data_IF_890616522960
#
_entry.id   IF_890616522960
#
_cell.length_a   1.000
_cell.length_b   1.000
_cell.length_c   1.000
_cell.angle_alpha   90.00
_cell.angle_beta   90.00
_cell.angle_gamma   90.00
#
_symmetry.space_group_name_H-M   'P 1'
#
loop_
_entity.id
_entity.type
_entity.pdbx_description
1 polymer ?
#
# COMPACT_ATOMS: atom_id res chain seq x y z
N UNK A 1 -14.51 12.06 -10.22
CA UNK A 1 -15.45 11.52 -10.99
C UNK A 1 -16.25 10.97 -9.93
N UNK A 2 -17.48 11.20 -10.92
CA UNK A 2 -18.65 10.94 -10.21
C UNK A 2 -19.30 9.59 -10.49
N UNK A 3 -19.97 8.59 -9.56
CA UNK A 3 -20.28 7.97 -9.58
C UNK A 3 -21.56 7.72 -10.73
N UNK A 4 -21.37 6.48 -11.51
CA UNK A 4 -22.66 6.67 -12.95
C UNK A 4 -23.62 5.37 -12.34
N UNK A 5 -23.37 4.14 -11.40
CA UNK A 5 -23.69 3.39 -10.39
C UNK A 5 -23.58 3.43 -8.59
N UNK A 6 -24.02 3.56 -7.87
CA UNK A 6 -24.36 2.95 -6.68
C UNK A 6 -23.37 1.55 -6.50
N UNK A 7 -22.06 1.97 -5.58
CA UNK A 7 -21.04 0.97 -5.62
C UNK A 7 -21.04 0.43 -4.26
N UNK A 8 -20.34 -0.66 -4.00
CA UNK A 8 -19.49 -0.77 -2.20
C UNK A 8 -18.40 -0.29 -2.17
N UNK A 9 -17.83 0.20 -1.05
CA UNK A 9 -16.03 0.74 -1.20
C UNK A 9 -15.47 0.65 0.19
N UNK A 10 -15.07 -0.58 0.23
CA UNK A 10 -13.37 -0.66 1.51
C UNK A 10 -13.06 0.41 1.49
N UNK A 11 -12.83 1.60 2.32
CA UNK A 11 -11.38 2.67 2.60
C UNK A 11 -11.86 2.89 4.16
N UNK A 12 -10.53 2.92 5.01
CA UNK A 12 -10.29 3.68 5.39
C UNK A 12 -10.46 4.57 6.43
N UNK A 13 -10.87 5.00 7.47
CA UNK A 13 -11.41 7.07 7.80
C UNK A 13 -10.40 7.57 7.66
N UNK A 14 -10.43 8.61 7.18
CA UNK A 14 -9.45 9.91 7.00
C UNK A 14 -8.65 10.28 8.21
N UNK A 15 -8.86 9.85 9.49
CA UNK A 15 -7.83 9.64 10.67
C UNK A 15 -7.16 8.24 10.88
N UNK A 16 -7.40 7.66 9.95
CA UNK A 16 -5.65 6.75 9.46
C UNK A 16 -5.98 5.42 8.22
N UNK A 17 -4.81 6.55 7.68
CA UNK A 17 -4.07 6.04 6.51
C UNK A 17 -3.96 4.72 5.95
N UNK A 18 -3.16 3.92 7.12
CA UNK A 18 -2.65 2.49 6.72
C UNK A 18 -3.48 1.71 8.14
N UNK A 19 -3.20 0.12 7.49
CA UNK A 19 -3.36 -0.94 8.58
C UNK A 19 -2.68 -1.93 8.35
N UNK A 20 -1.96 -2.79 9.74
CA UNK A 20 -1.10 -3.65 9.29
C UNK A 20 -1.67 -4.88 8.27
N UNK A 21 -0.88 -5.23 7.97
CA UNK A 21 -0.28 -6.75 6.86
C UNK A 21 -0.68 -7.62 7.80
N UNK A 22 -1.14 -8.42 7.69
CA UNK A 22 -0.75 -10.21 8.47
C UNK A 22 0.28 -10.66 7.80
N UNK A 23 1.08 -11.38 8.67
CA UNK A 23 2.44 -11.85 8.35
C UNK A 23 3.32 -12.17 9.19
N UNK A 24 3.43 -10.53 10.07
CA UNK A 24 4.53 -10.14 10.34
C UNK A 24 6.10 -10.27 9.60
N UNK A 25 6.57 -11.21 9.09
CA UNK A 25 8.10 -10.56 8.46
C UNK A 25 7.61 -10.54 7.01
N UNK A 26 8.45 -9.64 6.23
CA UNK A 26 7.82 -9.40 4.53
C UNK A 26 8.08 -10.24 3.85
N UNK A 27 8.95 -11.56 3.70
CA UNK A 27 8.64 -12.54 2.96
C UNK A 27 6.92 -13.17 2.81
N UNK A 28 6.72 -13.19 4.35
CA UNK A 28 5.57 -14.06 4.39
C UNK A 28 4.14 -13.19 4.15
N UNK A 29 4.50 -11.48 4.51
CA UNK A 29 3.42 -10.66 4.10
C UNK A 29 3.23 -10.63 2.83
N UNK A 30 4.50 -10.71 1.77
CA UNK A 30 4.38 -10.43 0.26
C UNK A 30 3.45 -11.87 0.04
N UNK A 31 4.30 -12.77 0.33
CA UNK A 31 3.34 -14.05 -0.24
C UNK A 31 1.67 -14.11 -0.14
N UNK A 32 1.36 -13.55 1.09
CA UNK A 32 -0.04 -12.86 1.30
C UNK A 32 -0.71 -12.27 0.91
N UNK A 33 -0.02 -10.82 0.17
CA UNK A 33 -0.24 -9.86 -0.51
C UNK A 33 -0.32 -10.81 -2.20
N UNK A 34 0.50 -12.02 -2.62
CA UNK A 34 0.62 -12.26 -3.78
C UNK A 34 -0.07 -13.28 -3.92
N UNK A 35 -1.03 -13.49 -2.83
CA UNK A 35 -2.09 -14.93 -2.86
C UNK A 35 -3.49 -14.11 -2.99
N UNK A 36 -3.85 -12.82 -2.46
CA UNK A 36 -4.73 -12.00 -2.42
C UNK A 36 -4.78 -11.21 -4.18
N UNK A 37 -3.55 -11.02 -4.89
CA UNK A 37 -3.54 -10.33 -6.10
C UNK A 37 -3.99 -11.24 -7.09
N UNK A 38 -3.01 -12.28 -7.23
CA UNK A 38 -3.33 -13.86 -7.88
C UNK A 38 -4.68 -14.37 -7.79
N UNK A 39 -5.18 -14.14 -6.60
CA UNK A 39 -6.88 -15.13 -6.47
C UNK A 39 -7.98 -13.80 -6.92
N UNK A 40 -7.85 -13.05 -6.27
CA UNK A 40 -9.16 -11.71 -6.50
C UNK A 40 -9.48 -10.72 -7.06
N UNK A 41 -8.22 -10.23 -7.94
CA UNK A 41 -7.85 -9.72 -8.48
C UNK A 41 -7.24 -10.07 -10.54
N UNK A 42 -7.57 -8.75 -11.23
CA UNK A 42 -6.84 -8.91 -12.26
C UNK A 42 -5.22 -8.21 -12.70
N UNK A 43 -4.99 -7.95 -11.32
CA UNK A 43 -3.56 -7.46 -11.32
C UNK A 43 -2.69 -8.32 -11.65
N UNK A 44 -1.56 -7.64 -12.39
CA UNK A 44 -0.18 -8.25 -12.93
C UNK A 44 0.56 -8.12 -11.82
N UNK A 45 0.74 -8.91 -11.09
CA UNK A 45 1.52 -9.04 -9.68
C UNK A 45 3.44 -9.00 -10.90
N UNK A 46 4.01 -9.04 -11.64
CA UNK A 46 5.06 -8.48 -12.54
C UNK A 46 5.22 -7.31 -12.37
N UNK A 47 3.92 -6.49 -12.60
CA UNK A 47 4.10 -5.00 -13.47
C UNK A 47 3.07 -4.16 -12.39
N UNK A 48 3.71 -3.72 -11.39
CA UNK A 48 2.70 -2.91 -10.38
C UNK A 48 2.92 -1.52 -10.89
N UNK A 49 2.19 -0.62 -10.27
CA UNK A 49 1.90 0.70 -11.22
C UNK A 49 3.28 1.87 -10.46
N UNK A 50 3.49 1.70 -9.37
CA UNK A 50 4.80 1.98 -8.64
C UNK A 50 5.32 0.96 -8.12
N UNK A 51 6.73 1.17 -7.70
CA UNK A 51 7.56 0.56 -6.77
C UNK A 51 9.02 1.82 -6.25
N UNK A 52 8.89 2.14 -4.79
CA UNK A 52 9.59 3.74 -4.44
C UNK A 52 10.67 2.34 -3.48
N UNK A 53 12.02 2.34 -3.56
CA UNK A 53 12.52 2.06 -2.16
C UNK A 53 13.20 3.68 -1.53
N UNK A 54 12.48 3.85 -0.46
CA UNK A 54 13.65 5.29 0.23
C UNK A 54 14.40 4.81 1.68
N UNK A 55 15.13 4.85 1.56
CA UNK A 55 16.29 4.96 2.58
C UNK A 55 16.72 6.28 3.48
N UNK A 56 16.71 6.36 4.65
CA UNK A 56 16.82 7.39 5.72
C UNK A 56 18.09 7.60 6.05
N UNK A 57 18.58 8.77 6.77
CA UNK A 57 19.68 8.96 7.19
C UNK A 57 18.96 8.99 8.91
N UNK A 58 19.89 8.79 9.65
CA UNK A 58 19.88 8.91 11.39
C UNK A 58 19.16 10.27 11.60
N UNK A 59 18.51 10.23 12.16
CA UNK A 59 17.97 11.50 13.13
C UNK A 59 18.52 11.76 14.21
N UNK A 60 19.96 12.15 14.15
CA UNK A 60 21.14 12.30 15.41
C UNK A 60 20.49 13.69 16.45
N UNK A 61 19.66 14.68 16.08
CA UNK A 61 18.74 15.47 16.71
C UNK A 61 18.63 14.32 17.71
N UNK A 62 17.56 13.20 17.70
CA UNK A 62 17.09 12.11 18.52
C UNK A 62 17.83 10.95 19.11
N UNK A 63 19.30 11.11 18.50
CA UNK A 63 19.85 9.90 19.48
C UNK A 63 19.99 8.90 18.31
N UNK A 64 19.77 8.91 17.27
CA UNK A 64 19.81 7.66 16.50
C UNK A 64 21.28 8.25 16.00
N UNK A 65 22.39 7.01 15.99
CA UNK A 65 23.43 6.97 15.22
C UNK A 65 23.90 6.98 13.88
N UNK A 66 24.47 7.78 13.18
CA UNK A 66 24.32 7.61 11.63
C UNK A 66 25.17 6.78 11.00
N UNK A 67 25.84 5.87 11.87
CA UNK A 67 27.14 5.00 10.97
C UNK A 67 26.28 3.45 10.09
N UNK A 68 24.95 2.90 11.03
CA UNK A 68 24.39 2.12 10.44
C UNK A 68 23.41 2.56 9.16
N UNK A 69 22.95 3.45 9.68
CA UNK A 69 22.01 4.33 8.10
C UNK A 69 22.65 4.74 6.84
N UNK A 70 24.12 5.03 7.32
CA UNK A 70 25.39 5.26 6.40
C UNK A 70 25.38 4.06 5.29
N UNK A 71 26.17 3.21 6.33
CA UNK A 71 25.97 2.03 5.77
C UNK A 71 25.30 1.07 4.74
N UNK A 72 23.75 1.52 5.16
CA UNK A 72 22.62 1.01 4.82
C UNK A 72 22.37 1.41 3.16
N UNK A 73 22.67 2.98 3.36
CA UNK A 73 22.46 3.62 2.40
C UNK A 73 23.27 3.53 1.56
N UNK A 74 24.87 3.19 1.01
CA UNK A 74 25.57 2.91 0.46
C UNK A 74 25.12 1.15 -0.05
N UNK A 75 25.37 0.44 0.83
CA UNK A 75 24.22 -1.03 0.48
C UNK A 75 23.08 -0.76 -1.17
N UNK A 76 22.21 0.16 -0.10
CA UNK A 76 21.31 0.25 -1.28
C UNK A 76 21.30 0.79 -2.89
N UNK A 77 22.30 2.10 -2.95
CA UNK A 77 23.30 2.71 -3.89
C UNK A 77 24.45 1.57 -4.68
N UNK A 78 24.75 0.57 -3.74
CA UNK A 78 26.00 -0.12 -4.85
C UNK A 78 24.50 -1.25 -5.38
N UNK A 79 23.55 -1.34 -4.71
CA UNK A 79 22.66 -2.17 -5.28
C UNK A 79 21.62 -2.10 -6.40
N UNK A 80 21.07 -0.40 -6.50
CA UNK A 80 20.48 -0.08 -7.14
C UNK A 80 20.69 1.03 -8.03
N UNK A 81 21.97 1.63 -7.69
CA UNK A 81 22.43 2.77 -8.15
C UNK A 81 22.24 3.93 -7.41
N UNK A 82 22.37 5.17 -8.11
CA UNK A 82 21.76 6.48 -7.47
C UNK A 82 20.36 6.96 -7.43
N UNK A 83 20.15 7.34 -6.35
CA UNK A 83 19.13 7.66 -5.80
C UNK A 83 18.89 9.21 -5.72
N UNK A 84 17.81 9.76 -5.49
CA UNK A 84 17.03 11.06 -4.97
C UNK A 84 17.31 11.28 -4.08
N UNK A 85 18.59 12.30 -3.02
CA UNK A 85 18.28 13.11 -1.81
C UNK A 85 17.57 14.38 -1.74
N UNK A 86 16.75 13.93 -0.47
CA UNK A 86 16.32 15.26 -0.40
C UNK A 86 16.12 15.64 0.95
N UNK A 87 15.93 16.62 1.88
CA UNK A 87 15.47 17.00 3.27
C UNK A 87 14.61 16.18 3.85
N UNK A 88 14.35 15.68 5.08
CA UNK A 88 12.86 15.13 5.43
C UNK A 88 11.89 16.27 5.46
N UNK A 89 12.18 17.44 5.86
CA UNK A 89 11.24 18.29 6.35
C UNK A 89 12.04 19.41 6.14
N UNK A 90 11.60 20.68 6.39
CA UNK A 90 11.79 22.16 6.94
C UNK A 90 11.77 22.46 8.12
N UNK A 91 12.02 23.02 8.77
CA UNK A 91 12.22 24.28 10.13
C UNK A 91 11.30 25.35 9.62
N UNK A 92 9.93 25.49 10.06
CA UNK A 92 8.96 26.83 10.39
C UNK A 92 9.54 27.60 10.91
N UNK A 93 9.50 29.07 11.17
CA UNK A 93 9.68 29.37 9.93
C UNK A 93 10.28 29.70 8.72
N UNK A 94 11.99 29.52 9.24
CA UNK A 94 12.88 29.76 8.74
C UNK A 94 12.91 29.23 7.40
N UNK A 95 12.82 28.07 7.43
CA UNK A 95 12.75 27.15 6.02
C UNK A 95 14.12 26.62 5.93
N UNK A 96 14.78 26.40 7.45
CA UNK A 96 15.77 25.50 7.58
C UNK A 96 15.46 24.03 7.02
N UNK A 97 16.56 23.19 5.87
CA UNK A 97 16.61 21.92 5.64
C UNK A 97 16.66 21.37 7.37
N UNK A 98 16.09 20.17 7.59
CA UNK A 98 16.37 19.50 8.61
C UNK A 98 17.27 18.62 8.12
N UNK A 99 18.50 18.27 9.10
CA UNK A 99 19.44 17.17 9.01
C UNK A 99 19.37 15.77 8.29
N UNK A 100 18.32 15.35 9.18
CA UNK A 100 17.66 14.11 8.12
C UNK A 100 17.18 14.58 6.87
N UNK A 101 17.98 13.17 6.28
CA UNK A 101 17.36 13.53 4.76
C UNK A 101 16.83 11.90 4.00
N UNK A 102 16.18 11.72 3.26
CA UNK A 102 15.73 10.79 2.88
C UNK A 102 16.03 10.83 0.86
N UNK A 103 16.30 9.40 0.77
CA UNK A 103 17.02 8.99 -0.63
C UNK A 103 16.22 8.43 -1.14
N UNK A 104 15.50 8.30 -2.55
CA UNK A 104 14.82 7.90 -3.03
C UNK A 104 15.00 7.61 -4.38
N UNK A 105 14.67 5.86 -4.61
CA UNK A 105 15.19 5.28 -5.93
C UNK A 105 14.13 4.71 -6.41
N UNK A 106 13.40 5.47 -7.28
CA UNK A 106 12.19 4.53 -8.39
C UNK A 106 12.89 3.54 -9.18
N UNK A 107 12.09 2.53 -8.62
CA UNK A 107 12.26 1.03 -9.34
C UNK A 107 11.32 0.74 -10.56
N UNK A 108 11.82 0.00 -11.24
CA UNK A 108 10.94 -0.84 -12.31
C UNK A 108 10.63 -1.96 -11.94
N UNK A 109 9.48 -2.44 -12.76
CA UNK A 109 9.05 -3.98 -12.61
C UNK A 109 9.68 -5.12 -12.46
N UNK A 110 11.02 -4.81 -13.65
CA UNK A 110 12.22 -5.66 -13.36
C UNK A 110 13.09 -5.92 -12.29
N UNK A 111 13.07 -4.70 -11.32
CA UNK A 111 13.52 -4.64 -10.10
C UNK A 111 13.11 -5.21 -8.70
N UNK A 112 11.73 -5.48 -9.01
CA UNK A 112 11.13 -6.20 -7.80
C UNK A 112 10.90 -6.93 -6.41
N UNK A 113 11.46 -8.12 -7.68
CA UNK A 113 11.57 -9.18 -7.04
C UNK A 113 13.08 -9.77 -6.49
N UNK A 114 13.67 -8.29 -6.68
CA UNK A 114 15.22 -8.29 -6.29
C UNK A 114 15.11 -7.35 -5.17
N UNK A 115 14.06 -5.87 -5.06
CA UNK A 115 13.93 -5.14 -3.96
C UNK A 115 12.98 -6.15 -2.72
N UNK A 116 12.37 -6.90 -2.83
CA UNK A 116 11.62 -7.64 -1.87
C UNK A 116 12.61 -8.74 -1.03
N UNK A 117 13.45 -9.02 -2.20
CA UNK A 117 14.55 -10.34 -1.62
C UNK A 117 15.62 -9.22 -0.55
N UNK A 118 16.51 -8.31 -1.40
CA UNK A 118 17.10 -7.12 -0.33
C UNK A 118 16.69 -6.68 0.62
N UNK A 119 15.33 -6.23 0.87
CA UNK A 119 14.75 -5.56 2.30
C UNK A 119 14.11 -6.77 3.49
N UNK A 120 14.16 -8.19 2.73
CA UNK A 120 13.97 -9.71 3.56
C UNK A 120 15.06 -9.69 4.24
N UNK A 121 16.21 -10.00 3.23
CA UNK A 121 17.40 -10.17 3.86
C UNK A 121 18.01 -9.08 4.92
N UNK A 122 17.27 -8.01 4.64
CA UNK A 122 17.66 -7.03 5.75
C UNK A 122 16.88 -7.42 7.22
N UNK A 123 16.10 -7.93 7.27
CA UNK A 123 15.97 -7.62 8.99
C UNK A 123 16.17 -8.95 10.20
N UNK A 124 16.37 -8.65 10.28
CA UNK A 124 15.70 -7.50 11.71
C UNK A 124 15.86 -6.09 11.53
N UNK A 125 15.15 -4.96 11.18
CA UNK A 125 15.63 -3.71 10.67
C UNK A 125 15.72 -2.57 11.94
N UNK A 126 16.71 -1.81 12.20
CA UNK A 126 17.50 -1.06 12.90
C UNK A 126 16.10 -0.11 13.56
N UNK A 127 16.04 -0.16 14.80
CA UNK A 127 14.96 0.57 15.07
C UNK A 127 15.05 2.32 15.04
N UNK A 128 14.96 2.48 14.24
CA UNK A 128 14.50 4.74 14.26
C UNK A 128 13.48 5.22 14.03
N UNK A 129 12.95 6.54 14.08
CA UNK A 129 12.22 7.09 14.25
C UNK A 129 10.72 6.68 13.19
N UNK A 130 11.30 6.94 11.86
CA UNK A 130 11.23 6.87 10.64
C UNK A 130 11.64 5.39 9.83
N UNK A 131 11.79 4.20 10.62
CA UNK A 131 12.33 3.34 10.14
C UNK A 131 13.77 3.98 8.95
N UNK A 132 15.09 2.27 8.68
CA UNK A 132 16.09 3.21 8.09
C UNK A 132 15.22 2.76 6.59
N UNK A 133 14.62 1.80 6.41
CA UNK A 133 14.22 1.62 4.64
C UNK A 133 12.73 1.38 4.70
N UNK A 134 12.32 1.82 3.46
CA UNK A 134 10.95 1.70 3.24
C UNK A 134 11.09 1.02 1.82
N UNK A 135 10.30 0.10 1.60
CA UNK A 135 9.85 0.06 -0.26
C UNK A 135 8.31 -0.16 -0.08
N UNK A 136 8.04 0.91 -1.06
CA UNK A 136 6.18 1.28 -1.04
C UNK A 136 6.14 0.32 -2.67
N UNK A 137 4.50 -0.39 -2.72
CA UNK A 137 4.81 -0.62 -3.82
C UNK A 137 3.11 -0.68 -3.56
N UNK A 138 2.75 -0.31 -5.46
CA UNK A 138 1.16 -0.25 -5.67
C UNK A 138 0.49 -1.20 -6.95
N UNK A 139 -0.52 -1.63 -6.24
CA UNK A 139 -1.08 -1.71 -7.45
C UNK A 139 -2.75 -1.25 -7.55
N UNK A 140 -2.78 -1.23 -8.72
CA UNK A 140 -4.79 -0.71 -9.37
C UNK A 140 -5.17 -1.92 -10.21
N UNK A 141 -6.02 -2.68 -9.47
CA UNK A 141 -7.09 -3.27 -9.87
C UNK A 141 -8.45 -3.82 -10.31
N UNK A 142 -8.99 -4.77 -10.76
CA UNK A 142 -10.34 -4.94 -11.02
C UNK A 142 -10.39 -6.25 -10.33
N UNK A 143 -11.50 -6.29 -9.56
CA UNK A 143 -12.13 -7.50 -8.54
C UNK A 143 -12.29 -8.30 -9.37
N UNK A 144 -12.30 -9.88 -9.22
CA UNK A 144 -12.38 -11.27 -10.13
C UNK A 144 -13.37 -11.77 -9.44
N UNK A 145 -14.32 -12.54 -10.12
CA UNK A 145 -14.83 -13.99 -9.06
C UNK A 145 -13.49 -15.13 -8.86
N UNK A 146 -13.94 -15.59 -7.76
CA UNK A 146 -12.68 -16.29 -7.54
C UNK A 146 -12.94 -17.78 -7.49
N UNK A 147 -14.06 -17.82 -8.67
CA UNK A 147 -14.48 -18.98 -8.65
C UNK A 147 -14.20 -19.24 -10.65
N UNK A 148 -14.52 -18.68 -11.23
CA UNK A 148 -14.54 -18.40 -12.40
C UNK A 148 -13.38 -17.54 -13.23
N UNK A 149 -12.60 -16.75 -12.14
CA UNK A 149 -11.52 -16.49 -12.57
C UNK A 149 -11.81 -15.11 -13.74
N UNK A 150 -13.11 -14.92 -14.14
CA UNK A 150 -13.46 -13.53 -14.67
C UNK A 150 -13.72 -12.55 -14.03
N UNK A 151 -13.74 -11.15 -14.48
CA UNK A 151 -13.49 -9.73 -13.62
C UNK A 151 -14.87 -9.67 -12.93
N UNK A 152 -15.18 -8.96 -12.14
CA UNK A 152 -16.86 -8.95 -11.61
C UNK A 152 -17.56 -7.80 -12.87
N UNK A 153 -18.63 -8.15 -12.99
CA UNK A 153 -18.99 -7.37 -14.24
C UNK A 153 -19.19 -6.11 -13.37
N UNK A 154 -19.50 -4.75 -14.38
CA UNK A 154 -20.12 -3.20 -14.25
C UNK A 154 -19.15 -2.38 -13.35
N UNK A 155 -17.62 -3.01 -13.20
CA UNK A 155 -16.69 -2.06 -12.31
C UNK A 155 -16.37 -0.47 -13.13
N UNK A 156 -17.07 0.31 -12.41
CA UNK A 156 -16.77 1.68 -12.87
C UNK A 156 -15.07 2.30 -12.55
N UNK A 157 -14.65 2.25 -10.63
CA UNK A 157 -13.64 1.96 -10.83
C UNK A 157 -12.89 0.98 -10.53
N UNK A 158 -11.49 1.50 -10.26
CA UNK A 158 -10.19 0.32 -9.87
C UNK A 158 -10.40 0.34 -8.30
N UNK A 159 -10.23 -0.99 -7.38
CA UNK A 159 -9.55 -1.07 -6.71
C UNK A 159 -8.09 -0.49 -6.88
N UNK A 160 -7.17 -0.13 -5.51
CA UNK A 160 -6.28 -0.26 -5.24
C UNK A 160 -5.56 -0.69 -3.64
N UNK A 161 -4.27 -1.24 -3.96
CA UNK A 161 -3.19 -1.37 -2.35
C UNK A 161 -2.06 -0.62 -2.72
N UNK A 162 -2.16 0.29 -1.82
CA UNK A 162 -0.54 0.90 -1.25
C UNK A 162 0.32 -0.03 -0.56
N UNK A 163 1.33 -0.52 -0.26
CA UNK A 163 1.89 -1.46 0.42
C UNK A 163 3.28 -0.77 0.87
N UNK A 164 3.54 -0.86 2.08
CA UNK A 164 4.65 -0.37 2.52
C UNK A 164 5.19 -1.81 3.55
N UNK A 165 6.26 -2.03 2.66
CA UNK A 165 7.43 -3.09 3.57
C UNK A 165 8.03 -2.10 4.54
N UNK A 166 8.18 -2.75 5.73
CA UNK A 166 9.35 -1.95 6.26
C UNK A 166 9.15 -2.48 7.70
N UNK A 167 9.50 -1.45 9.34
CA UNK A 167 9.61 -2.49 10.17
C UNK A 167 8.30 -3.13 10.78
N UNK A 168 7.48 -2.32 9.64
CA UNK A 168 5.61 -2.32 10.61
C UNK A 168 5.35 -2.05 9.14
N UNK A 169 5.35 -3.49 8.79
CA UNK A 169 4.52 -3.97 7.28
C UNK A 169 3.14 -3.97 7.48
N UNK A 170 2.52 -2.38 5.99
CA UNK A 170 0.99 -1.79 6.23
C UNK A 170 1.11 -1.85 4.87
N UNK A 171 -0.48 -1.61 4.76
CA UNK A 171 -1.41 -1.21 3.71
C UNK A 171 -2.22 -0.52 3.24
N UNK A 172 -2.50 0.83 2.28
CA UNK A 172 -3.64 1.87 2.27
C UNK A 172 -4.53 1.38 0.98
N UNK A 173 -5.70 -0.02 1.60
CA UNK A 173 -6.85 -0.18 1.04
C UNK A 173 -7.37 0.75 0.46
N UNK A 174 -7.86 0.09 -0.80
CA UNK A 174 -8.88 0.82 -1.57
C UNK A 174 -9.67 0.07 -2.18
N UNK A 175 -11.06 -0.77 -1.82
CA UNK A 175 -11.53 -1.80 -2.73
C UNK A 175 -12.73 -1.27 -3.16
N UNK A 176 -13.03 -1.10 -4.33
CA UNK A 176 -13.96 -0.97 -4.94
C UNK A 176 -15.15 -1.84 -5.32
N UNK A 177 -15.96 -2.23 -4.90
CA UNK A 177 -16.89 -3.71 -4.99
C UNK A 177 -18.08 -3.00 -6.11
N UNK A 178 -18.55 -3.68 -7.40
CA UNK A 178 -19.58 -3.54 -8.10
C UNK A 178 -20.94 -3.58 -8.07
N UNK A 179 -21.34 -3.74 -6.64
CA UNK A 179 -22.76 -4.12 -6.29
C UNK A 179 -22.96 -2.44 -5.74
N UNK A 180 -24.54 -2.81 -6.19
CA UNK A 180 -25.81 -1.71 -6.14
C UNK A 180 -25.73 -1.53 -4.99
N UNK A 181 -26.15 -2.36 -3.66
CA UNK A 181 -26.77 -2.65 -2.41
C UNK A 181 -25.50 -3.85 -1.34
N UNK A 182 -25.84 -3.39 -0.71
CA UNK A 182 -25.15 -5.36 0.71
C UNK A 182 -26.15 -6.14 0.54
N UNK A 183 -26.83 -6.75 -0.28
CA UNK A 183 -27.49 -8.09 -0.91
C UNK A 183 -26.70 -9.28 -0.35
N UNK A 184 -27.39 -10.46 -0.55
CA UNK A 184 -26.75 -11.99 -0.40
C UNK A 184 -25.67 -12.34 -1.49
N UNK A 185 -25.52 -11.77 -2.36
CA UNK A 185 -25.16 -11.47 -3.70
C UNK A 185 -23.45 -11.18 -3.10
N UNK A 186 -23.81 -9.77 -2.67
CA UNK A 186 -22.77 -8.92 -1.92
C UNK A 186 -22.25 -9.85 -1.02
N UNK A 187 -22.82 -9.65 0.48
CA UNK A 187 -22.07 -10.86 1.47
C UNK A 187 -21.48 -12.31 1.16
N UNK A 188 -21.93 -12.89 -0.03
CA UNK A 188 -21.37 -14.48 -0.93
C UNK A 188 -20.06 -13.75 -0.85
N UNK A 189 -19.99 -12.60 -1.83
CA UNK A 189 -19.00 -12.35 -2.81
C UNK A 189 -17.62 -12.35 -1.25
N UNK A 190 -18.19 -11.48 -0.39
CA UNK A 190 -17.33 -10.72 0.76
C UNK A 190 -16.80 -12.25 1.64
N UNK A 191 -17.90 -12.82 1.83
CA UNK A 191 -17.07 -14.35 2.41
C UNK A 191 -16.49 -15.44 1.42
N UNK A 192 -16.25 -15.37 0.23
CA UNK A 192 -15.47 -15.94 -0.33
C UNK A 192 -14.05 -15.24 -0.77
N UNK A 193 -13.86 -13.99 -0.37
CA UNK A 193 -12.60 -13.49 -0.68
C UNK A 193 -12.00 -12.80 0.59
N UNK A 194 -12.89 -12.73 1.46
CA UNK A 194 -11.99 -12.42 3.65
C UNK A 194 -11.43 -12.76 3.99
N UNK A 195 -11.01 -14.14 3.67
CA UNK A 195 -9.55 -15.43 4.20
C UNK A 195 -8.15 -14.93 3.37
N UNK A 196 -8.74 -14.26 2.25
CA UNK A 196 -7.86 -13.92 1.06
C UNK A 196 -6.59 -12.42 1.28
N UNK A 197 -7.65 -11.79 2.32
CA UNK A 197 -7.49 -10.58 2.03
C UNK A 197 -5.93 -10.23 2.64
N UNK A 198 -5.14 -9.40 3.03
CA UNK A 198 -3.49 -9.35 3.57
C UNK A 198 -4.01 -8.76 4.52
N UNK A 199 -4.50 -8.32 5.05
CA UNK A 199 -4.91 -7.48 6.27
C UNK A 199 -6.26 -7.48 7.32
N UNK A 200 -6.42 -7.12 8.55
CA UNK A 200 -7.70 -7.37 9.37
C UNK A 200 -8.61 -6.92 8.17
N UNK A 201 -9.70 -7.26 7.73
CA UNK A 201 -10.76 -6.81 6.91
C UNK A 201 -12.15 -6.34 7.83
N UNK A 202 -12.19 -4.93 8.35
CA UNK A 202 -13.36 -4.54 9.10
C UNK A 202 -14.82 -4.12 8.51
N UNK A 203 -15.30 -5.07 8.12
CA UNK A 203 -16.42 -4.93 7.76
C UNK A 203 -17.43 -2.99 8.17
N UNK A 204 -17.13 -2.37 8.85
CA UNK A 204 -17.64 -1.58 9.66
C UNK A 204 -16.86 -0.01 8.96
N UNK A 205 -15.77 -0.22 7.94
CA UNK A 205 -15.25 0.17 6.95
C UNK A 205 -15.60 0.56 5.50
N UNK A 206 -16.61 -0.84 5.61
CA UNK A 206 -17.71 -0.88 4.41
C UNK A 206 -18.63 0.71 4.17
N UNK A 207 -18.66 1.30 2.70
CA UNK A 207 -20.08 2.30 2.35
C UNK A 207 -20.72 1.92 1.73
N UNK A 208 -21.56 2.27 1.36
CA UNK A 208 -22.41 3.11 -0.23
C UNK A 208 -22.10 4.03 -0.56
N UNK A 209 -21.02 4.01 -2.13
CA UNK A 209 -21.14 4.60 -2.36
C UNK A 209 -22.49 5.33 -3.91
N UNK A 210 -22.88 6.64 -3.66
CA UNK A 210 -23.71 7.10 -5.17
C UNK A 210 -23.46 8.15 -5.16
N UNK A 211 -23.76 8.97 -6.20
CA UNK A 211 -24.06 9.98 -6.99
C UNK A 211 -24.86 11.25 -5.76
N UNK A 212 -24.58 11.92 -5.27
CA UNK A 212 -25.77 13.25 -4.86
C UNK A 212 -26.93 13.58 -6.51
N UNK A 213 -27.87 13.91 -5.60
CA UNK A 213 -29.00 14.24 -6.30
C UNK A 213 -28.26 15.25 -7.31
N UNK A 214 -27.51 16.42 -7.78
CA UNK A 214 -27.42 16.92 -8.13
C UNK A 214 -26.26 16.66 -9.00
N UNK A 215 -25.89 15.49 -8.94
CA UNK A 215 -24.48 14.65 -9.76
C UNK A 215 -23.72 15.48 -9.63
N UNK A 216 -23.28 16.10 -8.64
CA UNK A 216 -21.79 17.19 -8.50
C UNK A 216 -20.94 16.55 -7.64
N UNK A 217 -20.82 15.57 -6.39
CA UNK A 217 -20.19 14.68 -5.49
C UNK A 217 -20.96 13.10 -5.30
N UNK A 218 -20.02 12.31 -4.90
CA UNK A 218 -20.47 11.17 -4.39
C UNK A 218 -20.56 11.49 -2.91
N UNK A 219 -22.00 10.67 -2.56
CA UNK A 219 -21.84 10.88 -1.01
C UNK A 219 -21.85 9.30 -0.49
N UNK A 220 -21.19 9.12 0.73
CA UNK A 220 -20.87 7.70 1.19
C UNK A 220 -21.71 7.73 2.91
N UNK A 221 -22.77 6.52 2.73
CA UNK A 221 -23.72 5.78 3.13
C UNK A 221 -22.98 4.71 4.05
N UNK A 222 -22.85 4.52 5.74
CA UNK A 222 -22.40 3.61 6.19
C UNK A 222 -23.43 2.05 5.88
N UNK A 223 -22.83 0.75 5.88
CA UNK A 223 -23.70 -0.19 5.54
C UNK A 223 -24.19 -0.76 7.16
#
# INVERSE_FOLDING_TARGET
MIAERPYIIYTLPISRTTQALTGGKIEKVWANVQRFLTTCTNADLKNPNSIYLTGFTADEDHGEKPYPAEQLLKKIQDVFGTGTTEPIGYLYPANTPLRQTKTTWQLTAKDLDKAIKFISELQPLPKYNLGPIELIISYDFKLIDTNTRTELPNQQYASSLLIWLTGSNCVSPSLCFPFLQPDTEFWNYIESIETLIPFKFDRKYLRLGKANKKGTANMFSKL
#
